data_IF_971976172187
#
_entry.id   IF_971976172187
#
_cell.length_a   1.000
_cell.length_b   1.000
_cell.length_c   1.000
_cell.angle_alpha   90.00
_cell.angle_beta   90.00
_cell.angle_gamma   90.00
#
_symmetry.space_group_name_H-M   'P 1'
#
loop_
_entity.id
_entity.type
_entity.pdbx_description
1 polymer ?
#
# COMPACT_ATOMS: atom_id res chain seq x y z
N UNK A 1 21.77 37.65 2.01
CA UNK A 1 21.69 35.94 0.61
C UNK A 1 20.31 35.30 0.99
N UNK A 2 19.42 35.59 0.09
CA UNK A 2 17.85 34.68 0.65
C UNK A 2 17.91 33.47 0.08
N UNK A 3 18.08 32.65 0.75
CA UNK A 3 18.06 30.66 0.19
C UNK A 3 17.02 30.93 0.04
N UNK A 4 16.82 31.09 -1.41
CA UNK A 4 15.41 30.57 -1.94
C UNK A 4 15.58 28.89 -2.07
N UNK A 5 14.98 28.24 -1.25
CA UNK A 5 14.70 26.92 -1.04
C UNK A 5 13.70 26.74 -1.83
N UNK A 6 13.62 26.17 -2.72
CA UNK A 6 12.37 26.01 -3.39
C UNK A 6 11.66 24.88 -2.59
N UNK A 7 10.27 25.03 -2.29
CA UNK A 7 9.52 24.15 -1.68
C UNK A 7 9.57 22.86 -2.76
N UNK A 8 10.08 21.86 -1.85
CA UNK A 8 10.05 20.33 -2.42
C UNK A 8 8.59 20.04 -2.39
N UNK A 9 7.75 20.02 -4.00
CA UNK A 9 6.36 19.11 -4.67
C UNK A 9 6.12 18.32 -3.50
N UNK A 10 4.85 18.61 -2.69
CA UNK A 10 4.29 17.17 -1.96
C UNK A 10 4.00 16.34 -3.01
N UNK A 11 3.78 16.40 -4.27
CA UNK A 11 3.72 15.74 -5.03
C UNK A 11 4.77 14.15 -4.99
N UNK A 12 5.82 14.71 -5.30
CA UNK A 12 7.30 14.10 -4.69
C UNK A 12 7.18 13.51 -3.98
N UNK A 13 7.10 13.67 -2.87
CA UNK A 13 7.21 12.99 -1.31
C UNK A 13 6.29 12.04 -1.23
N UNK A 14 4.75 12.21 -1.84
CA UNK A 14 3.95 11.50 -2.18
C UNK A 14 4.36 10.10 -2.85
N UNK A 15 5.11 10.58 -3.91
CA UNK A 15 5.53 9.37 -4.51
C UNK A 15 6.77 8.80 -3.91
N UNK A 16 7.52 9.16 -3.51
CA UNK A 16 8.57 8.37 -2.51
C UNK A 16 8.05 7.65 -1.55
N UNK A 17 7.07 7.95 -1.02
CA UNK A 17 6.61 7.87 0.43
C UNK A 17 6.23 6.35 -0.21
N UNK A 18 5.41 6.35 -1.03
CA UNK A 18 4.46 4.98 -1.74
C UNK A 18 5.21 4.46 -2.40
N UNK A 19 6.26 4.39 -3.39
CA UNK A 19 7.45 3.93 -3.33
C UNK A 19 8.18 3.09 -2.61
N UNK A 20 8.21 4.08 -1.24
CA UNK A 20 8.87 3.33 -0.48
C UNK A 20 8.19 1.98 0.07
N UNK A 21 6.97 2.31 0.38
CA UNK A 21 5.92 1.10 1.05
C UNK A 21 5.54 0.08 -0.19
N UNK A 22 5.35 0.22 -1.98
CA UNK A 22 5.64 -0.80 -2.28
C UNK A 22 6.62 -1.81 -2.64
N UNK A 23 7.77 -0.91 -2.26
CA UNK A 23 8.90 -1.29 -2.52
C UNK A 23 9.53 -2.49 -1.29
N UNK A 24 8.74 -2.13 -0.06
CA UNK A 24 9.14 -2.92 1.00
C UNK A 24 7.59 -4.49 1.49
N UNK A 25 6.80 -4.29 0.31
CA UNK A 25 6.39 -5.69 -0.01
C UNK A 25 7.20 -6.38 -0.29
N UNK A 26 7.55 -5.95 -1.69
CA UNK A 26 8.76 -6.57 -2.77
C UNK A 26 9.98 -7.22 -1.55
N UNK A 27 10.47 -6.39 -0.91
CA UNK A 27 11.49 -6.58 0.36
C UNK A 27 10.97 -7.67 1.72
N UNK A 28 9.88 -7.92 2.03
CA UNK A 28 8.88 -8.67 2.68
C UNK A 28 8.60 -10.20 1.29
N UNK A 29 8.65 -10.48 0.85
CA UNK A 29 8.53 -11.56 0.13
C UNK A 29 9.67 -12.09 -0.60
N UNK A 30 10.63 -11.09 -1.02
CA UNK A 30 12.09 -11.47 -1.78
C UNK A 30 12.85 -12.01 -0.91
N UNK A 31 13.11 -10.93 0.15
CA UNK A 31 14.21 -10.95 1.27
C UNK A 31 14.14 -12.25 2.47
N UNK A 32 12.54 -11.76 2.90
CA UNK A 32 12.26 -12.82 3.86
C UNK A 32 10.94 -14.22 3.63
N UNK A 33 10.50 -14.22 2.38
CA UNK A 33 9.57 -15.07 2.02
C UNK A 33 10.48 -16.42 1.41
N UNK A 34 11.81 -16.05 0.76
CA UNK A 34 12.79 -16.84 -0.05
C UNK A 34 12.36 -16.93 -1.31
N UNK A 35 11.76 -15.57 -1.71
CA UNK A 35 11.24 -15.53 -3.34
C UNK A 35 9.54 -15.68 -3.90
N UNK A 36 9.13 -16.40 -5.07
CA UNK A 36 7.55 -16.30 -5.18
C UNK A 36 7.37 -17.32 -4.71
N UNK A 37 6.14 -18.03 -4.36
CA UNK A 37 5.56 -19.45 -4.04
C UNK A 37 5.64 -20.08 -5.57
N UNK A 38 6.05 -21.45 -5.60
CA UNK A 38 5.50 -21.91 -6.69
C UNK A 38 4.78 -23.41 -6.35
N UNK A 39 3.82 -24.04 -6.83
CA UNK A 39 3.39 -25.32 -6.57
C UNK A 39 2.10 -24.85 -6.35
N UNK A 40 1.30 -26.41 -5.94
CA UNK A 40 -0.35 -26.40 -5.55
C UNK A 40 -0.24 -26.16 -3.94
N UNK A 41 -1.59 -26.31 -3.50
CA UNK A 41 -1.21 -26.37 -2.33
C UNK A 41 -1.69 -27.71 -1.88
N UNK A 42 -1.51 -28.02 -1.06
CA UNK A 42 -1.66 -29.60 0.02
C UNK A 42 -2.72 -29.44 0.35
N UNK A 43 -3.74 -30.16 -0.35
CA UNK A 43 -5.70 -30.60 0.39
C UNK A 43 -5.79 -31.00 1.74
N UNK A 44 -4.98 -31.07 2.23
CA UNK A 44 -5.08 -31.74 3.71
C UNK A 44 -4.58 -30.48 4.83
N UNK A 45 -4.17 -29.20 4.33
CA UNK A 45 -3.83 -28.09 5.22
C UNK A 45 -4.72 -27.13 4.47
N UNK A 46 -5.67 -26.46 5.58
CA UNK A 46 -6.37 -25.27 5.38
C UNK A 46 -5.88 -23.99 5.96
N UNK A 47 -5.94 -23.02 5.99
CA UNK A 47 -5.61 -21.66 6.93
C UNK A 47 -6.67 -20.16 6.05
N UNK A 48 -7.64 -20.85 6.17
CA UNK A 48 -9.11 -19.57 5.66
C UNK A 48 -8.78 -18.47 6.74
N UNK A 49 -8.63 -19.07 8.17
CA UNK A 49 -8.50 -17.15 8.67
C UNK A 49 -7.53 -16.40 8.30
N UNK A 50 -6.31 -16.47 8.13
CA UNK A 50 -5.07 -15.89 7.59
C UNK A 50 -5.60 -15.33 6.75
N UNK A 51 -6.14 -16.06 5.40
CA UNK A 51 -6.63 -15.93 3.78
C UNK A 51 -8.10 -14.98 4.36
N UNK A 52 -8.47 -15.01 4.93
CA UNK A 52 -9.84 -13.77 4.79
C UNK A 52 -9.72 -12.65 5.71
N UNK A 53 -8.41 -12.60 6.13
CA UNK A 53 -8.01 -11.55 7.35
C UNK A 53 -7.15 -10.35 6.47
N UNK A 54 -5.98 -11.37 5.39
CA UNK A 54 -5.38 -10.63 4.36
C UNK A 54 -7.01 -9.74 3.42
N UNK A 55 -8.05 -10.63 2.86
CA UNK A 55 -8.82 -10.05 2.13
C UNK A 55 -9.16 -8.79 2.65
N UNK A 56 -9.47 -9.15 3.84
CA UNK A 56 -10.33 -8.24 4.59
C UNK A 56 -9.73 -6.92 4.66
N UNK A 57 -8.33 -6.86 5.10
CA UNK A 57 -7.38 -5.80 5.52
C UNK A 57 -7.37 -4.92 3.99
N UNK A 58 -7.17 -5.89 2.73
CA UNK A 58 -7.48 -4.96 1.46
C UNK A 58 -8.61 -4.20 1.33
N UNK A 59 -9.85 -4.96 1.34
CA UNK A 59 -10.83 -4.73 1.79
C UNK A 59 -11.26 -3.40 2.47
N UNK A 60 -10.73 -3.42 3.51
CA UNK A 60 -11.06 -2.07 4.29
C UNK A 60 -9.92 -1.18 3.80
N UNK A 61 -8.80 -1.25 3.08
CA UNK A 61 -8.10 -0.41 2.63
C UNK A 61 -8.30 0.07 1.56
N UNK A 62 -9.18 -0.48 0.33
CA UNK A 62 -10.22 0.05 -0.91
C UNK A 62 -10.94 0.98 -0.01
N UNK A 63 -12.22 0.65 1.04
CA UNK A 63 -13.10 1.88 1.72
C UNK A 63 -12.14 2.52 1.94
N UNK A 64 -11.34 2.80 2.64
CA UNK A 64 -10.70 3.85 2.91
C UNK A 64 -9.73 5.16 1.87
N UNK A 65 -9.54 4.32 0.47
CA UNK A 65 -9.18 5.01 -0.44
C UNK A 65 -10.60 5.53 -1.18
N UNK A 66 -11.87 4.60 -1.55
CA UNK A 66 -13.08 5.05 -2.17
C UNK A 66 -14.22 5.93 -1.55
N UNK A 67 -13.88 5.50 -0.32
CA UNK A 67 -15.21 6.18 0.31
C UNK A 67 -15.08 7.18 1.53
N UNK A 68 -14.16 7.18 2.32
CA UNK A 68 -13.49 8.05 3.28
C UNK A 68 -12.83 8.85 2.40
N UNK A 69 -11.76 8.76 1.77
CA UNK A 69 -10.66 9.77 1.19
C UNK A 69 -11.42 11.00 0.66
N UNK A 70 -12.77 10.79 -0.56
CA UNK A 70 -13.40 12.33 -1.26
C UNK A 70 -14.14 12.36 -0.45
N UNK A 71 -14.41 11.75 1.08
CA UNK A 71 -15.35 12.95 1.22
C UNK A 71 -14.71 13.60 2.77
N UNK A 72 -13.40 13.65 2.76
CA UNK A 72 -12.47 14.56 3.59
C UNK A 72 -11.82 15.93 2.78
N UNK A 73 -11.95 16.94 3.18
CA UNK A 73 -11.50 18.38 2.74
C UNK A 73 -10.20 18.37 2.42
N UNK A 74 -9.47 18.98 1.62
CA UNK A 74 -8.31 18.97 1.67
C UNK A 74 -7.16 19.53 3.06
N UNK A 75 -7.09 18.73 3.42
CA UNK A 75 -5.80 18.96 4.74
C UNK A 75 -5.09 17.86 4.82
N UNK A 76 -4.12 18.53 5.70
CA UNK A 76 -2.76 17.51 5.80
C UNK A 76 -3.28 16.32 6.44
N UNK A 77 -4.56 15.55 6.72
CA UNK A 77 -5.00 14.21 7.29
C UNK A 77 -5.05 13.45 5.93
N UNK A 78 -5.17 14.09 4.88
CA UNK A 78 -5.24 13.29 3.19
C UNK A 78 -4.10 12.39 3.38
N UNK A 79 -2.40 12.93 3.88
CA UNK A 79 -1.28 12.07 3.66
C UNK A 79 -1.24 11.21 4.96
N UNK A 80 -1.77 11.26 5.62
CA UNK A 80 -2.04 10.22 7.41
C UNK A 80 -2.59 9.35 6.94
N UNK A 81 -4.24 9.74 6.18
CA UNK A 81 -4.90 8.17 5.86
C UNK A 81 -4.24 7.51 4.52
N UNK A 82 -3.34 7.83 3.22
CA UNK A 82 -3.07 7.47 2.71
C UNK A 82 -1.81 6.30 3.32
N UNK A 83 -1.31 6.73 4.48
CA UNK A 83 -0.11 5.93 4.76
C UNK A 83 -0.92 4.82 5.75
N UNK A 84 -1.62 5.20 6.27
CA UNK A 84 -2.51 4.32 7.11
C UNK A 84 -3.45 3.15 6.15
N UNK A 85 -4.08 3.73 5.14
CA UNK A 85 -4.52 2.76 4.05
C UNK A 85 -3.03 1.76 3.18
N UNK A 86 -2.36 2.45 2.82
CA UNK A 86 -0.96 1.81 2.17
C UNK A 86 -0.92 0.74 3.05
N UNK A 87 -0.40 0.96 4.65
CA UNK A 87 0.04 -0.16 5.32
C UNK A 87 -0.71 -0.84 5.64
N UNK A 88 -2.22 -0.84 5.89
CA UNK A 88 -2.82 -1.80 5.76
C UNK A 88 -3.20 -2.76 4.78
N UNK A 89 -2.67 -2.35 3.38
CA UNK A 89 -2.99 -3.09 2.26
C UNK A 89 -1.49 -4.37 2.33
N UNK A 90 -0.33 -3.55 2.88
CA UNK A 90 0.71 -4.32 2.89
C UNK A 90 0.29 -6.09 4.23
N UNK A 91 -0.42 -5.63 5.27
CA UNK A 91 -0.72 -6.58 6.15
C UNK A 91 -0.68 -8.26 5.41
N UNK A 92 -1.62 -8.35 3.87
CA UNK A 92 -1.67 -9.59 3.34
C UNK A 92 -0.38 -10.40 2.90
N UNK A 93 0.70 -9.32 2.72
CA UNK A 93 1.98 -9.73 2.66
C UNK A 93 2.63 -10.39 4.08
N UNK A 94 2.30 -9.99 4.99
CA UNK A 94 2.88 -10.21 6.25
C UNK A 94 2.37 -11.61 6.32
N UNK A 95 1.03 -11.31 6.44
CA UNK A 95 0.64 -12.59 6.69
C UNK A 95 0.76 -14.13 5.82
N UNK A 96 1.05 -13.34 4.51
CA UNK A 96 1.37 -14.61 3.90
C UNK A 96 2.95 -15.37 4.04
N UNK A 97 3.37 -14.41 4.69
CA UNK A 97 5.05 -14.72 4.60
C UNK A 97 4.98 -15.61 6.63
N UNK A 98 4.48 -14.40 7.04
CA UNK A 98 4.73 -15.70 8.58
C UNK A 98 3.56 -16.11 9.25
N UNK A 99 2.34 -16.10 8.79
CA UNK A 99 1.44 -17.08 9.37
C UNK A 99 1.02 -18.11 7.89
N UNK A 100 0.68 -18.51 7.09
CA UNK A 100 0.44 -19.29 6.22
C UNK A 100 1.91 -20.36 5.85
N UNK A 101 1.78 -21.59 6.56
CA UNK A 101 2.81 -23.00 6.15
C UNK A 101 2.79 -22.90 4.67
N UNK A 102 4.47 -22.95 4.37
CA UNK A 102 4.31 -23.41 2.90
C UNK A 102 3.97 -24.32 2.35
N UNK A 103 3.18 -24.92 2.68
CA UNK A 103 2.75 -26.29 2.10
C UNK A 103 1.57 -25.29 1.43
N UNK A 104 0.96 -24.64 1.32
CA UNK A 104 -0.01 -23.43 0.62
C UNK A 104 0.76 -22.47 0.09
N UNK A 105 1.71 -23.03 -1.34
CA UNK A 105 2.08 -21.97 -1.82
C UNK A 105 1.35 -20.75 -2.44
N UNK A 106 0.07 -21.44 -3.20
CA UNK A 106 -0.80 -20.82 -4.12
C UNK A 106 -1.43 -19.56 -3.38
N UNK A 107 -1.81 -19.69 -2.04
CA UNK A 107 -2.05 -19.01 -0.63
C UNK A 107 -1.58 -17.48 -0.48
N UNK A 108 -0.31 -18.23 -0.35
CA UNK A 108 1.10 -17.05 -0.23
C UNK A 108 0.90 -15.91 -1.44
N UNK A 109 1.14 -16.67 -2.28
CA UNK A 109 1.18 -15.88 -3.94
C UNK A 109 -0.14 -15.02 -3.98
N UNK A 110 -1.01 -15.51 -3.77
CA UNK A 110 -2.74 -14.71 -3.50
C UNK A 110 -2.45 -13.71 -2.85
N UNK A 111 -2.26 -13.83 -1.81
CA UNK A 111 -1.62 -12.87 -0.59
C UNK A 111 -1.07 -11.71 -0.89
N UNK A 112 0.01 -12.23 -1.92
CA UNK A 112 1.51 -11.09 -2.02
C UNK A 112 0.70 -10.35 -3.26
N UNK A 113 -0.04 -11.26 -4.66
CA UNK A 113 -0.58 -10.32 -5.37
C UNK A 113 -1.41 -9.04 -4.95
N UNK A 114 -2.91 -9.83 -3.90
CA UNK A 114 -3.69 -8.88 -3.68
C UNK A 114 -2.90 -7.38 -2.30
N UNK A 115 -1.65 -7.74 -2.11
CA UNK A 115 -0.97 -6.64 -0.99
C UNK A 115 -0.14 -5.83 -2.49
N UNK A 116 0.15 -6.20 -3.12
CA UNK A 116 0.55 -5.29 -4.29
C UNK A 116 -0.09 -4.88 -5.31
N UNK A 117 -1.59 -5.30 -5.31
CA UNK A 117 -2.90 -4.51 -5.91
C UNK A 117 -3.22 -3.87 -5.11
N UNK A 118 -3.26 -4.07 -3.72
CA UNK A 118 -3.71 -3.20 -2.75
C UNK A 118 -2.96 -2.04 -2.77
N UNK A 119 -1.29 -1.74 -2.89
CA UNK A 119 -0.71 -0.63 -2.13
C UNK A 119 -0.78 0.18 -3.67
N UNK A 120 -0.65 -1.02 -5.19
CA UNK A 120 -0.97 -0.47 -6.39
C UNK A 120 -1.92 0.86 -6.26
N UNK A 121 -3.16 0.60 -5.62
CA UNK A 121 -4.48 1.52 -5.94
C UNK A 121 -4.22 2.68 -5.04
N UNK A 122 -3.59 3.10 -3.91
CA UNK A 122 -2.71 4.26 -3.25
C UNK A 122 -1.88 4.84 -3.99
N UNK A 123 -1.78 5.03 -5.62
CA UNK A 123 -0.96 5.71 -6.31
C UNK A 123 -1.18 7.41 -6.35
N UNK A 124 -0.60 7.85 -6.36
CA UNK A 124 -0.52 9.58 -5.97
C UNK A 124 -0.68 10.13 -6.84
N UNK A 125 -1.49 9.64 -7.81
CA UNK A 125 -2.01 10.32 -9.18
C UNK A 125 -2.83 11.77 -8.97
N UNK A 126 -3.73 11.93 -8.05
CA UNK A 126 -4.09 13.42 -7.78
C UNK A 126 -3.19 14.22 -6.97
N UNK A 127 -2.15 13.98 -6.96
CA UNK A 127 -1.11 15.27 -6.72
C UNK A 127 -0.70 15.64 -7.68
N UNK A 128 -1.41 16.93 -8.23
CA UNK A 128 -0.89 18.11 -9.12
C UNK A 128 0.20 18.81 -8.48
N UNK A 129 0.87 19.14 -9.13
CA UNK A 129 2.59 19.99 -9.28
C UNK A 129 1.76 21.24 -9.21
N UNK A 130 1.84 21.86 -7.87
CA UNK A 130 1.27 23.28 -7.75
C UNK A 130 1.90 24.09 -8.72
N UNK A 131 1.62 24.98 -9.50
CA UNK A 131 2.15 26.33 -10.38
C UNK A 131 3.83 26.86 -9.82
N UNK A 132 4.45 26.96 -10.64
CA UNK A 132 5.85 27.88 -10.35
C UNK A 132 4.89 29.67 -10.26
N UNK A 133 4.79 29.86 -9.14
CA UNK A 133 4.17 31.22 -8.48
C UNK A 133 3.24 31.38 -7.90
N UNK A 134 1.94 30.18 -7.66
CA UNK A 134 0.72 30.40 -7.07
C UNK A 134 0.69 30.76 -5.42
N UNK A 135 0.56 31.79 -5.00
CA UNK A 135 0.20 31.84 -3.93
C UNK A 135 -0.71 31.50 -3.67
N UNK A 136 -0.77 30.41 -2.55
CA UNK A 136 -2.05 29.36 -1.90
C UNK A 136 -2.90 30.79 -1.42
N UNK A 137 -4.25 30.91 -1.85
CA UNK A 137 -4.93 31.18 -1.76
C UNK A 137 -6.15 31.72 -2.75
N UNK A 138 -7.38 30.49 -2.78
CA UNK A 138 -8.72 30.61 -3.95
C UNK A 138 -8.25 29.43 -4.48
N UNK A 139 -9.57 28.37 -4.62
CA UNK A 139 -10.99 28.30 -3.90
C UNK A 139 -10.82 26.76 -3.51
#
# INVERSE_FOLDING_TARGET
MQNHSAPVPVALVLWIIWFAILTSVFMIQFVVGGGLPTGENDPAVEAPLFFWAGVAAVLLASVLRWVVLPRIPPHPGHLMLLVVGASLAELPVILGTFAIPDTLPQTQLTLFVLAVLGVAQFAPVYAKPLPPGGSGLRD
#
